data_IF_879497831793
#
_entry.id   IF_879497831793
#
_cell.length_a   1.000
_cell.length_b   1.000
_cell.length_c   1.000
_cell.angle_alpha   90.00
_cell.angle_beta   90.00
_cell.angle_gamma   90.00
#
_symmetry.space_group_name_H-M   'P 1'
#
loop_
_entity.id
_entity.type
_entity.pdbx_description
1 polymer ?
2 polymer ?
3 water ?
#
# COMPACT_ATOMS: atom_id res chain seq x y z
N UNK A 3 0.83 -29.30 -16.72
CA UNK A 3 -0.03 -30.18 -15.94
C UNK A 3 -1.37 -29.49 -15.69
N UNK A 4 -1.33 -28.29 -15.10
CA UNK A 4 -2.53 -27.57 -14.65
C UNK A 4 -2.82 -26.40 -15.60
N UNK A 5 -3.99 -25.78 -15.41
CA UNK A 5 -4.42 -24.68 -16.26
C UNK A 5 -5.31 -23.70 -15.49
N UNK A 6 -5.64 -22.58 -16.14
CA UNK A 6 -6.30 -21.45 -15.46
C UNK A 6 -7.62 -21.83 -14.79
N UNK A 7 -8.47 -22.62 -15.46
CA UNK A 7 -9.73 -22.99 -14.83
C UNK A 7 -9.46 -23.82 -13.58
N UNK A 8 -8.61 -24.84 -13.70
CA UNK A 8 -8.17 -25.62 -12.56
C UNK A 8 -7.41 -24.77 -11.54
N UNK A 9 -6.93 -23.59 -11.94
CA UNK A 9 -6.16 -22.74 -11.03
C UNK A 9 -6.97 -22.40 -9.77
N UNK A 10 -8.15 -21.82 -9.96
CA UNK A 10 -8.95 -21.34 -8.84
C UNK A 10 -9.42 -22.47 -7.93
N UNK A 11 -9.95 -23.54 -8.52
CA UNK A 11 -10.51 -24.63 -7.72
C UNK A 11 -9.47 -25.29 -6.82
N UNK A 12 -8.20 -25.25 -7.23
CA UNK A 12 -7.15 -25.83 -6.39
C UNK A 12 -6.84 -24.93 -5.20
N UNK A 13 -6.81 -23.61 -5.41
CA UNK A 13 -6.68 -22.68 -4.29
C UNK A 13 -7.78 -22.91 -3.26
N UNK A 14 -9.00 -23.17 -3.73
CA UNK A 14 -10.09 -23.55 -2.83
C UNK A 14 -9.71 -24.76 -1.99
N UNK A 15 -9.37 -25.87 -2.64
CA UNK A 15 -9.10 -27.11 -1.93
C UNK A 15 -8.00 -26.94 -0.89
N UNK A 16 -6.98 -26.15 -1.21
CA UNK A 16 -5.87 -25.94 -0.27
C UNK A 16 -6.36 -25.27 1.01
N UNK A 17 -7.16 -24.20 0.88
CA UNK A 17 -7.63 -23.48 2.05
C UNK A 17 -8.58 -24.35 2.87
N UNK A 18 -9.46 -25.09 2.19
CA UNK A 18 -10.43 -25.93 2.89
C UNK A 18 -9.75 -27.11 3.58
N UNK A 19 -8.86 -27.80 2.86
CA UNK A 19 -8.25 -29.01 3.40
C UNK A 19 -7.48 -28.73 4.68
N UNK A 20 -6.61 -27.73 4.67
CA UNK A 20 -5.74 -27.46 5.82
C UNK A 20 -6.55 -27.23 7.09
N UNK A 21 -6.07 -27.79 8.19
CA UNK A 21 -6.67 -27.63 9.50
C UNK A 21 -6.33 -26.33 10.19
N UNK A 22 -5.73 -25.39 9.49
CA UNK A 22 -5.37 -24.08 10.03
C UNK A 22 -6.34 -23.02 9.55
N UNK A 23 -6.52 -21.99 10.39
CA UNK A 23 -7.35 -20.83 10.05
C UNK A 23 -6.64 -19.98 9.01
N UNK A 24 -6.67 -20.44 7.76
CA UNK A 24 -6.26 -19.60 6.64
C UNK A 24 -7.45 -18.78 6.15
N UNK A 25 -7.21 -17.50 5.90
CA UNK A 25 -8.28 -16.58 5.55
C UNK A 25 -8.47 -16.48 4.04
N UNK A 26 -7.43 -16.66 3.25
CA UNK A 26 -7.53 -16.52 1.80
C UNK A 26 -6.34 -17.20 1.15
N UNK A 27 -6.47 -17.42 -0.15
CA UNK A 27 -5.37 -17.83 -1.00
C UNK A 27 -5.41 -17.02 -2.27
N UNK A 28 -4.23 -16.70 -2.79
CA UNK A 28 -4.09 -15.89 -3.99
C UNK A 28 -3.01 -16.51 -4.86
N UNK A 29 -3.24 -16.52 -6.17
CA UNK A 29 -2.24 -16.97 -7.13
C UNK A 29 -1.82 -15.79 -8.00
N UNK A 30 -0.56 -15.40 -7.89
CA UNK A 30 0.00 -14.32 -8.70
C UNK A 30 0.64 -14.92 -9.96
N UNK A 31 0.23 -14.44 -11.13
CA UNK A 31 0.62 -15.01 -12.42
C UNK A 31 1.65 -14.12 -13.12
N UNK A 32 2.36 -14.73 -14.09
CA UNK A 32 3.49 -14.11 -14.78
C UNK A 32 3.00 -13.31 -15.98
N UNK A 33 3.68 -12.20 -16.25
CA UNK A 33 3.46 -11.38 -17.43
C UNK A 33 4.78 -10.75 -17.87
N UNK A 34 4.82 -10.24 -19.09
CA UNK A 34 6.02 -9.67 -19.68
C UNK A 34 5.76 -8.25 -20.15
N UNK A 35 6.76 -7.38 -19.99
CA UNK A 35 6.60 -5.94 -20.16
C UNK A 35 7.74 -5.38 -20.99
N UNK A 36 7.45 -4.27 -21.70
CA UNK A 36 8.43 -3.57 -22.52
C UNK A 36 8.08 -2.09 -22.55
N UNK A 37 9.08 -1.26 -22.87
CA UNK A 37 8.88 0.18 -22.92
C UNK A 37 9.64 0.75 -24.11
N UNK A 38 9.23 1.96 -24.51
CA UNK A 38 9.89 2.66 -25.61
C UNK A 38 10.71 3.83 -25.08
N UNK A 41 13.33 -0.12 -22.24
CA UNK A 41 13.22 -0.97 -23.41
C UNK A 41 13.88 -2.32 -23.24
N UNK A 42 13.25 -3.16 -22.42
CA UNK A 42 13.77 -4.49 -22.11
C UNK A 42 12.60 -5.40 -21.77
N UNK A 43 12.90 -6.67 -21.51
CA UNK A 43 11.91 -7.69 -21.19
C UNK A 43 11.87 -7.92 -19.69
N UNK A 44 10.78 -7.51 -19.05
CA UNK A 44 10.63 -7.60 -17.61
C UNK A 44 9.58 -8.65 -17.25
N UNK A 45 9.93 -9.54 -16.32
CA UNK A 45 8.96 -10.50 -15.78
C UNK A 45 8.10 -9.79 -14.75
N UNK A 46 6.79 -9.97 -14.86
CA UNK A 46 5.81 -9.26 -14.04
C UNK A 46 4.93 -10.27 -13.32
N UNK A 47 4.64 -10.00 -12.06
CA UNK A 47 3.70 -10.81 -11.29
C UNK A 47 2.39 -10.03 -11.16
N UNK A 48 1.28 -10.71 -11.43
CA UNK A 48 -0.05 -10.08 -11.36
C UNK A 48 -1.13 -11.03 -10.90
N UNK A 49 -2.34 -10.53 -10.67
CA UNK A 49 -3.45 -11.37 -10.11
C UNK A 49 -3.97 -12.34 -11.17
N UNK A 50 -3.74 -13.63 -10.97
CA UNK A 50 -4.31 -14.63 -11.88
C UNK A 50 -5.58 -15.14 -11.27
N UNK A 51 -5.65 -15.16 -9.95
CA UNK A 51 -6.89 -15.54 -9.26
C UNK A 51 -6.70 -15.50 -7.75
N UNK A 52 -7.75 -15.83 -7.01
CA UNK A 52 -7.74 -15.86 -5.56
C UNK A 52 -9.03 -16.46 -5.04
N UNK A 53 -8.98 -16.92 -3.80
CA UNK A 53 -10.14 -17.44 -3.10
C UNK A 53 -10.16 -16.90 -1.68
N UNK A 54 -11.30 -16.40 -1.23
CA UNK A 54 -11.47 -15.89 0.12
C UNK A 54 -12.40 -16.81 0.91
N UNK A 55 -11.96 -17.22 2.09
CA UNK A 55 -12.74 -18.03 3.02
C UNK A 55 -13.19 -17.24 4.25
N UNK A 56 -12.30 -16.43 4.82
CA UNK A 56 -12.57 -15.62 5.98
C UNK A 56 -12.45 -16.34 7.30
N UNK A 57 -13.32 -16.01 8.25
CA UNK A 57 -13.27 -16.62 9.58
C UNK A 57 -14.59 -16.41 10.33
N UNK A 70 -15.96 4.98 11.79
CA UNK A 70 -15.81 3.86 10.87
C UNK A 70 -16.98 3.81 9.89
N UNK A 71 -18.09 4.46 10.24
CA UNK A 71 -19.23 4.53 9.32
C UNK A 71 -18.87 5.26 8.04
N UNK A 72 -17.87 6.12 8.06
CA UNK A 72 -17.35 6.71 6.84
C UNK A 72 -16.63 5.66 6.00
N UNK A 73 -15.69 4.96 6.64
CA UNK A 73 -14.96 3.88 5.98
C UNK A 73 -15.89 2.80 5.46
N UNK A 74 -16.91 2.43 6.25
CA UNK A 74 -17.74 1.29 5.89
C UNK A 74 -18.69 1.63 4.73
N UNK A 75 -19.37 2.78 4.80
CA UNK A 75 -20.28 3.14 3.72
C UNK A 75 -19.53 3.27 2.41
N UNK A 76 -18.30 3.78 2.49
CA UNK A 76 -17.43 3.80 1.33
C UNK A 76 -17.16 2.39 0.82
N UNK A 77 -16.94 1.44 1.74
CA UNK A 77 -16.55 0.08 1.35
C UNK A 77 -17.71 -0.68 0.72
N UNK A 78 -18.86 -0.67 1.38
CA UNK A 78 -19.99 -1.40 0.82
C UNK A 78 -20.37 -0.81 -0.54
N UNK A 79 -20.02 0.45 -0.81
CA UNK A 79 -20.47 1.09 -2.05
C UNK A 79 -19.77 0.54 -3.31
N UNK A 80 -18.48 0.23 -3.20
CA UNK A 80 -17.75 -0.42 -4.32
C UNK A 80 -18.23 -1.86 -4.37
N UNK A 81 -18.46 -2.46 -3.20
CA UNK A 81 -18.92 -3.83 -3.09
C UNK A 81 -20.25 -4.03 -3.80
N UNK A 82 -21.20 -3.11 -3.59
CA UNK A 82 -22.45 -3.16 -4.34
C UNK A 82 -22.23 -2.78 -5.80
N UNK A 83 -21.17 -2.03 -6.09
CA UNK A 83 -20.87 -1.63 -7.47
C UNK A 83 -20.28 -2.77 -8.29
N UNK A 84 -19.60 -3.72 -7.63
CA UNK A 84 -19.12 -4.91 -8.33
C UNK A 84 -20.18 -5.99 -8.44
N UNK A 85 -21.19 -5.98 -7.56
CA UNK A 85 -22.25 -6.99 -7.66
C UNK A 85 -23.17 -6.70 -8.84
N UNK A 86 -23.43 -5.42 -9.12
CA UNK A 86 -24.21 -5.06 -10.30
C UNK A 86 -23.45 -5.37 -11.59
N UNK A 87 -22.12 -5.44 -11.52
CA UNK A 87 -21.31 -5.72 -12.70
C UNK A 87 -21.30 -7.20 -13.07
N UNK A 88 -21.78 -8.08 -12.20
CA UNK A 88 -21.81 -9.50 -12.49
C UNK A 88 -21.90 -10.37 -11.26
N UNK A 98 -26.94 -3.25 3.78
CA UNK A 98 -26.66 -4.66 3.50
C UNK A 98 -25.80 -5.27 4.61
N UNK A 99 -24.78 -6.01 4.22
CA UNK A 99 -23.91 -6.65 5.18
C UNK A 99 -22.73 -5.73 5.51
N UNK A 100 -21.90 -6.17 6.44
CA UNK A 100 -20.69 -5.46 6.82
C UNK A 100 -19.52 -6.12 6.12
N UNK A 101 -18.53 -5.31 5.74
CA UNK A 101 -17.36 -5.80 5.03
C UNK A 101 -16.13 -5.50 5.87
N UNK A 102 -15.44 -6.57 6.28
CA UNK A 102 -14.38 -6.50 7.27
C UNK A 102 -13.06 -6.08 6.63
N UNK A 103 -12.02 -6.00 7.45
CA UNK A 103 -10.70 -5.57 6.98
C UNK A 103 -10.08 -6.62 6.06
N UNK A 104 -10.16 -7.89 6.44
CA UNK A 104 -9.57 -8.96 5.63
C UNK A 104 -10.21 -9.03 4.25
N UNK A 105 -11.54 -8.88 4.17
CA UNK A 105 -12.20 -8.88 2.88
C UNK A 105 -11.75 -7.69 2.04
N UNK A 106 -11.62 -6.53 2.66
CA UNK A 106 -11.15 -5.35 1.93
C UNK A 106 -9.76 -5.57 1.36
N UNK A 107 -8.85 -6.09 2.19
CA UNK A 107 -7.49 -6.38 1.73
C UNK A 107 -7.48 -7.37 0.57
N UNK A 108 -8.40 -8.35 0.60
CA UNK A 108 -8.40 -9.38 -0.44
C UNK A 108 -8.74 -8.80 -1.80
N UNK A 109 -9.77 -7.96 -1.89
CA UNK A 109 -10.17 -7.43 -3.18
C UNK A 109 -9.28 -6.27 -3.63
N UNK A 110 -8.75 -5.49 -2.67
CA UNK A 110 -7.79 -4.46 -3.03
C UNK A 110 -6.56 -5.08 -3.67
N UNK A 111 -6.19 -6.28 -3.22
CA UNK A 111 -5.02 -6.97 -3.76
C UNK A 111 -5.14 -7.29 -5.25
N UNK A 112 -6.36 -7.38 -5.78
CA UNK A 112 -6.54 -7.70 -7.19
C UNK A 112 -5.96 -6.63 -8.11
N UNK A 113 -5.78 -5.40 -7.62
CA UNK A 113 -5.23 -4.32 -8.42
C UNK A 113 -3.71 -4.23 -8.35
N UNK A 114 -3.06 -5.01 -7.50
CA UNK A 114 -1.61 -4.90 -7.31
C UNK A 114 -0.85 -5.79 -8.28
N UNK A 115 0.37 -5.36 -8.61
CA UNK A 115 1.28 -6.10 -9.47
C UNK A 115 2.69 -5.93 -8.94
N UNK A 116 3.55 -6.90 -9.25
CA UNK A 116 4.88 -6.97 -8.65
C UNK A 116 5.92 -7.27 -9.72
N UNK A 117 6.86 -6.34 -9.89
CA UNK A 117 8.03 -6.63 -10.72
C UNK A 117 8.79 -7.80 -10.11
N UNK A 118 9.25 -8.71 -10.97
CA UNK A 118 9.91 -9.92 -10.49
C UNK A 118 11.12 -9.56 -9.62
N UNK A 119 11.23 -10.24 -8.48
CA UNK A 119 12.29 -9.95 -7.54
C UNK A 119 12.06 -8.74 -6.67
N UNK A 120 10.85 -8.20 -6.64
CA UNK A 120 10.53 -7.01 -5.87
C UNK A 120 9.30 -7.31 -5.02
N UNK A 121 9.33 -6.91 -3.75
CA UNK A 121 8.22 -7.15 -2.87
C UNK A 121 8.11 -8.61 -2.47
N UNK A 122 7.02 -8.91 -1.74
CA UNK A 122 6.81 -10.27 -1.26
C UNK A 122 6.65 -11.28 -2.40
N UNK A 123 5.71 -11.10 -3.34
CA UNK A 123 5.58 -12.12 -4.41
C UNK A 123 6.75 -12.12 -5.36
N UNK A 124 7.36 -10.96 -5.63
CA UNK A 124 8.48 -10.92 -6.54
C UNK A 124 9.71 -11.63 -5.99
N UNK A 125 10.03 -11.37 -4.72
CA UNK A 125 11.18 -12.03 -4.10
C UNK A 125 11.00 -13.54 -4.07
N UNK A 126 9.77 -14.01 -3.83
CA UNK A 126 9.49 -15.44 -3.88
C UNK A 126 9.83 -16.02 -5.24
N UNK A 127 9.41 -15.35 -6.32
CA UNK A 127 9.52 -15.95 -7.64
C UNK A 127 10.95 -15.91 -8.18
N UNK A 128 11.68 -14.83 -7.93
CA UNK A 128 13.03 -14.71 -8.49
C UNK A 128 13.92 -15.87 -8.03
N UNK A 129 13.85 -16.23 -6.75
CA UNK A 129 14.73 -17.22 -6.18
C UNK A 129 14.03 -18.55 -5.89
N UNK A 130 12.84 -18.76 -6.47
CA UNK A 130 12.07 -20.00 -6.26
C UNK A 130 11.92 -20.28 -4.77
N UNK A 131 11.59 -19.23 -4.02
CA UNK A 131 11.61 -19.26 -2.58
C UNK A 131 10.22 -19.36 -2.00
N UNK A 132 10.13 -19.94 -0.80
CA UNK A 132 8.92 -19.91 0.01
C UNK A 132 9.20 -19.04 1.23
N UNK A 133 8.47 -17.94 1.33
CA UNK A 133 8.64 -16.99 2.42
C UNK A 133 7.48 -17.19 3.39
N UNK A 134 7.81 -17.60 4.62
CA UNK A 134 6.81 -17.80 5.66
C UNK A 134 7.00 -16.71 6.71
N UNK A 135 6.05 -15.80 6.80
CA UNK A 135 6.08 -14.69 7.74
C UNK A 135 5.02 -14.94 8.81
N UNK A 136 5.46 -15.31 10.01
CA UNK A 136 4.56 -15.66 11.10
C UNK A 136 4.74 -14.66 12.22
N UNK A 137 3.67 -13.97 12.59
CA UNK A 137 3.73 -12.95 13.62
C UNK A 137 3.74 -11.55 13.02
N UNK A 138 3.14 -10.62 13.76
CA UNK A 138 3.11 -9.23 13.30
C UNK A 138 4.52 -8.68 13.13
N UNK A 139 5.43 -9.02 14.03
CA UNK A 139 6.80 -8.53 13.93
C UNK A 139 7.48 -9.01 12.67
N UNK A 140 7.20 -10.25 12.26
CA UNK A 140 7.77 -10.77 11.02
C UNK A 140 7.21 -10.04 9.81
N UNK A 141 5.95 -9.61 9.88
CA UNK A 141 5.32 -8.91 8.77
C UNK A 141 5.89 -7.50 8.63
N UNK A 142 5.84 -6.72 9.71
CA UNK A 142 6.24 -5.32 9.65
C UNK A 142 7.76 -5.16 9.53
N UNK A 143 8.53 -6.18 9.89
CA UNK A 143 9.97 -6.16 9.74
C UNK A 143 10.47 -6.81 8.47
N UNK A 144 9.57 -7.21 7.56
CA UNK A 144 9.96 -7.89 6.33
C UNK A 144 10.43 -6.94 5.25
N UNK A 145 10.15 -5.65 5.38
CA UNK A 145 10.50 -4.68 4.35
C UNK A 145 9.67 -4.78 3.09
N UNK A 146 8.65 -5.62 3.06
CA UNK A 146 7.77 -5.76 1.90
C UNK A 146 6.50 -4.95 2.12
N UNK A 147 6.15 -4.12 1.13
CA UNK A 147 4.96 -3.29 1.23
C UNK A 147 3.71 -4.13 1.50
N UNK A 148 3.53 -5.21 0.74
CA UNK A 148 2.33 -6.03 0.86
C UNK A 148 2.22 -6.67 2.24
N UNK A 149 3.37 -6.96 2.87
CA UNK A 149 3.32 -7.55 4.21
C UNK A 149 2.89 -6.52 5.25
N UNK A 150 3.42 -5.29 5.16
CA UNK A 150 2.97 -4.25 6.07
C UNK A 150 1.52 -3.89 5.87
N UNK A 151 1.05 -3.88 4.62
CA UNK A 151 -0.35 -3.58 4.36
C UNK A 151 -1.26 -4.66 4.91
N UNK A 152 -0.87 -5.93 4.78
CA UNK A 152 -1.67 -7.01 5.32
C UNK A 152 -1.77 -6.95 6.83
N UNK A 153 -0.68 -6.55 7.49
CA UNK A 153 -0.70 -6.45 8.96
C UNK A 153 -1.67 -5.36 9.42
N UNK A 154 -1.74 -4.25 8.68
CA UNK A 154 -2.63 -3.16 9.04
C UNK A 154 -4.08 -3.64 9.07
N UNK A 155 -4.44 -4.52 8.14
CA UNK A 155 -5.78 -5.08 8.09
C UNK A 155 -5.94 -6.31 8.98
N UNK A 156 -5.01 -6.55 9.90
CA UNK A 156 -5.17 -7.56 10.92
C UNK A 156 -4.53 -8.89 10.64
N UNK A 157 -3.85 -9.04 9.51
CA UNK A 157 -3.17 -10.31 9.22
C UNK A 157 -1.97 -10.48 10.16
N UNK A 158 -1.74 -11.72 10.57
CA UNK A 158 -0.59 -12.06 11.39
C UNK A 158 0.30 -13.12 10.77
N UNK A 159 -0.16 -13.82 9.74
CA UNK A 159 0.64 -14.76 8.98
C UNK A 159 0.44 -14.48 7.50
N UNK A 160 1.53 -14.43 6.75
CA UNK A 160 1.46 -14.28 5.30
C UNK A 160 2.56 -15.11 4.68
N UNK A 161 2.19 -15.91 3.68
CA UNK A 161 3.08 -16.88 3.05
C UNK A 161 3.06 -16.66 1.55
N UNK A 162 4.22 -16.83 0.92
CA UNK A 162 4.33 -16.83 -0.54
C UNK A 162 5.21 -18.01 -0.93
N UNK A 163 4.66 -18.93 -1.72
CA UNK A 163 5.36 -20.13 -2.16
C UNK A 163 5.51 -20.06 -3.66
N UNK A 164 6.76 -20.11 -4.13
CA UNK A 164 7.05 -19.90 -5.54
C UNK A 164 6.82 -21.18 -6.33
N UNK A 165 5.90 -21.13 -7.27
CA UNK A 165 5.67 -22.23 -8.20
C UNK A 165 6.24 -21.86 -9.56
N UNK A 166 6.38 -22.86 -10.42
CA UNK A 166 6.68 -22.56 -11.82
C UNK A 166 5.48 -21.90 -12.50
N UNK A 167 4.28 -22.34 -12.14
CA UNK A 167 3.07 -21.69 -12.63
C UNK A 167 2.95 -20.25 -12.16
N UNK A 168 3.51 -19.94 -10.98
CA UNK A 168 3.46 -18.58 -10.47
C UNK A 168 3.89 -18.45 -9.03
N UNK A 169 3.10 -17.73 -8.23
CA UNK A 169 3.31 -17.63 -6.79
C UNK A 169 1.96 -17.74 -6.11
N UNK A 170 1.85 -18.66 -5.15
CA UNK A 170 0.66 -18.82 -4.34
C UNK A 170 0.87 -18.09 -3.03
N UNK A 171 -0.05 -17.21 -2.67
CA UNK A 171 0.03 -16.45 -1.43
C UNK A 171 -1.07 -16.90 -0.49
N UNK A 172 -0.69 -17.18 0.75
CA UNK A 172 -1.63 -17.52 1.81
C UNK A 172 -1.53 -16.46 2.92
N UNK A 173 -2.66 -16.20 3.56
CA UNK A 173 -2.69 -15.20 4.61
C UNK A 173 -3.75 -15.50 5.65
N UNK A 174 -3.44 -15.25 6.91
CA UNK A 174 -4.34 -15.57 8.00
C UNK A 174 -4.29 -14.49 9.06
N UNK A 175 -5.44 -14.25 9.69
CA UNK A 175 -5.49 -13.38 10.86
C UNK A 175 -4.83 -14.01 12.08
N UNK A 176 -4.51 -15.29 12.02
CA UNK A 176 -3.88 -16.00 13.13
C UNK A 176 -2.40 -16.23 12.86
N UNK A 177 -1.67 -16.58 13.92
CA UNK A 177 -0.26 -16.94 13.81
C UNK A 177 -0.18 -18.43 13.49
N UNK A 178 0.46 -18.75 12.36
CA UNK A 178 0.52 -20.12 11.86
C UNK A 178 1.97 -20.47 11.58
N UNK A 179 2.44 -21.57 12.17
CA UNK A 179 3.75 -22.10 11.84
C UNK A 179 3.66 -22.98 10.61
N UNK A 180 4.76 -23.08 9.88
CA UNK A 180 4.75 -23.84 8.63
C UNK A 180 4.53 -25.31 8.91
N UNK A 181 3.43 -25.85 8.40
CA UNK A 181 3.09 -27.26 8.58
C UNK A 181 3.62 -28.07 7.43
N UNK A 182 4.13 -29.26 7.75
CA UNK A 182 4.51 -30.21 6.70
C UNK A 182 3.30 -30.72 5.93
N UNK A 183 2.15 -30.81 6.61
CA UNK A 183 0.92 -31.22 5.95
C UNK A 183 0.50 -30.20 4.90
N UNK A 184 0.72 -28.92 5.17
CA UNK A 184 0.33 -27.87 4.23
C UNK A 184 1.22 -27.86 3.01
N UNK A 185 2.54 -27.91 3.22
CA UNK A 185 3.47 -27.95 2.09
C UNK A 185 3.24 -29.15 1.20
N UNK A 186 2.64 -30.21 1.72
CA UNK A 186 2.25 -31.34 0.90
C UNK A 186 1.08 -30.98 -0.01
N UNK A 187 0.04 -30.36 0.56
CA UNK A 187 -1.13 -29.99 -0.23
C UNK A 187 -0.78 -28.98 -1.31
N UNK A 188 0.01 -27.95 -0.96
CA UNK A 188 0.44 -26.96 -1.94
C UNK A 188 1.16 -27.63 -3.12
N UNK A 189 2.01 -28.62 -2.82
CA UNK A 189 2.77 -29.29 -3.86
C UNK A 189 1.88 -30.12 -4.78
N UNK A 190 0.73 -30.58 -4.28
CA UNK A 190 -0.17 -31.40 -5.06
C UNK A 190 -1.16 -30.59 -5.89
N UNK A 191 -1.21 -29.28 -5.71
CA UNK A 191 -2.21 -28.44 -6.36
C UNK A 191 -1.62 -27.38 -7.28
N UNK A 192 -0.31 -27.38 -7.50
CA UNK A 192 0.29 -26.37 -8.35
C UNK A 192 1.47 -26.96 -9.10
N UNK A 193 1.96 -26.20 -10.08
CA UNK A 193 3.02 -26.65 -10.96
C UNK A 193 4.38 -26.37 -10.34
N UNK A 194 5.30 -27.32 -10.49
CA UNK A 194 6.66 -27.16 -10.00
C UNK A 194 7.62 -27.77 -11.01
N UNK A 195 8.74 -27.09 -11.23
CA UNK A 195 9.75 -27.58 -12.17
C UNK A 195 10.54 -28.73 -11.57
N UNK B 3 -6.04 34.02 2.84
CA UNK B 3 -4.66 34.06 3.36
C UNK B 3 -3.63 33.64 2.32
N UNK B 4 -3.61 32.34 2.01
CA UNK B 4 -2.63 31.75 1.12
C UNK B 4 -3.27 31.26 -0.17
N UNK B 5 -2.42 30.82 -1.09
CA UNK B 5 -2.87 30.29 -2.37
C UNK B 5 -1.86 29.25 -2.85
N UNK B 6 -2.23 28.57 -3.94
CA UNK B 6 -1.48 27.41 -4.43
C UNK B 6 -0.02 27.74 -4.73
N UNK B 7 0.25 28.94 -5.25
CA UNK B 7 1.63 29.27 -5.63
C UNK B 7 2.58 29.23 -4.44
N UNK B 8 2.24 29.93 -3.36
CA UNK B 8 3.04 29.86 -2.15
C UNK B 8 3.04 28.47 -1.51
N UNK B 9 2.08 27.61 -1.86
CA UNK B 9 1.90 26.33 -1.17
C UNK B 9 3.19 25.53 -1.10
N UNK B 10 3.83 25.28 -2.25
CA UNK B 10 5.06 24.48 -2.25
C UNK B 10 6.13 25.15 -1.40
N UNK B 11 6.32 26.46 -1.60
CA UNK B 11 7.35 27.18 -0.86
C UNK B 11 7.08 27.17 0.64
N UNK B 12 5.82 27.05 1.05
CA UNK B 12 5.52 27.01 2.48
C UNK B 12 5.88 25.67 3.08
N UNK B 13 5.58 24.57 2.39
CA UNK B 13 6.08 23.27 2.82
C UNK B 13 7.60 23.27 2.94
N UNK B 14 8.27 23.92 1.99
CA UNK B 14 9.72 24.10 2.06
C UNK B 14 10.13 24.74 3.39
N UNK B 15 9.63 25.96 3.65
CA UNK B 15 10.06 26.72 4.81
C UNK B 15 9.87 25.95 6.11
N UNK B 16 8.76 25.21 6.22
CA UNK B 16 8.49 24.45 7.43
C UNK B 16 9.56 23.40 7.68
N UNK B 17 9.90 22.63 6.65
CA UNK B 17 10.87 21.55 6.82
C UNK B 17 12.25 22.10 7.16
N UNK B 18 12.65 23.19 6.50
CA UNK B 18 13.98 23.77 6.76
C UNK B 18 14.03 24.41 8.14
N UNK B 19 13.04 25.22 8.48
CA UNK B 19 13.07 25.99 9.73
C UNK B 19 13.15 25.07 10.94
N UNK B 20 12.27 24.07 11.01
CA UNK B 20 12.17 23.21 12.19
C UNK B 20 13.52 22.57 12.52
N UNK B 21 13.83 22.51 13.82
CA UNK B 21 15.04 21.89 14.30
C UNK B 21 15.02 20.38 14.41
N UNK B 22 13.98 19.74 13.88
CA UNK B 22 13.90 18.28 13.89
C UNK B 22 14.23 17.73 12.50
N UNK B 23 14.83 16.54 12.48
CA UNK B 23 15.15 15.84 11.25
C UNK B 23 13.86 15.29 10.65
N UNK B 24 13.12 16.18 10.00
CA UNK B 24 12.00 15.79 9.15
C UNK B 24 12.50 15.54 7.73
N UNK B 25 12.02 14.45 7.13
CA UNK B 25 12.49 14.06 5.79
C UNK B 25 11.64 14.63 4.67
N UNK B 26 10.35 14.90 4.90
CA UNK B 26 9.50 15.39 3.83
C UNK B 26 8.27 16.06 4.42
N UNK B 27 7.58 16.82 3.59
CA UNK B 27 6.28 17.38 3.89
C UNK B 27 5.37 17.22 2.68
N UNK B 28 4.08 16.98 2.93
CA UNK B 28 3.09 16.76 1.89
C UNK B 28 1.83 17.51 2.27
N UNK B 29 1.17 18.11 1.27
CA UNK B 29 -0.12 18.76 1.46
C UNK B 29 -1.17 18.02 0.66
N UNK B 30 -2.15 17.45 1.35
CA UNK B 30 -3.28 16.78 0.70
C UNK B 30 -4.41 17.77 0.55
N UNK B 31 -4.87 17.98 -0.69
CA UNK B 31 -5.86 19.00 -1.00
C UNK B 31 -7.22 18.35 -1.27
N UNK B 32 -8.28 19.15 -1.13
CA UNK B 32 -9.65 18.67 -1.20
C UNK B 32 -10.15 18.67 -2.64
N UNK B 33 -11.04 17.72 -2.93
CA UNK B 33 -11.79 17.69 -4.17
C UNK B 33 -13.16 17.12 -3.86
N UNK B 34 -14.13 17.39 -4.74
CA UNK B 34 -15.52 17.01 -4.49
C UNK B 34 -16.16 16.21 -5.61
N UNK B 35 -15.38 15.76 -6.60
CA UNK B 35 -15.94 15.17 -7.81
C UNK B 35 -16.74 13.91 -7.49
N UNK B 41 -25.02 7.62 -5.36
CA UNK B 41 -24.51 8.90 -5.85
C UNK B 41 -24.66 10.03 -4.86
N UNK B 42 -23.55 10.64 -4.47
CA UNK B 42 -23.56 11.74 -3.50
C UNK B 42 -22.35 12.63 -3.75
N UNK B 43 -22.22 13.66 -2.94
CA UNK B 43 -21.10 14.61 -3.03
C UNK B 43 -20.08 14.18 -1.98
N UNK B 44 -18.95 13.66 -2.45
CA UNK B 44 -17.94 13.07 -1.58
C UNK B 44 -16.72 13.98 -1.50
N UNK B 45 -16.28 14.24 -0.27
CA UNK B 45 -15.06 15.00 -0.04
C UNK B 45 -13.87 14.06 -0.25
N UNK B 46 -12.91 14.49 -1.06
CA UNK B 46 -11.78 13.67 -1.48
C UNK B 46 -10.49 14.41 -1.14
N UNK B 47 -9.51 13.68 -0.62
CA UNK B 47 -8.18 14.22 -0.38
C UNK B 47 -7.23 13.68 -1.44
N UNK B 48 -6.40 14.56 -1.99
CA UNK B 48 -5.47 14.15 -3.05
C UNK B 48 -4.20 14.96 -3.04
N UNK B 49 -3.20 14.54 -3.82
CA UNK B 49 -1.88 15.22 -3.82
C UNK B 49 -2.01 16.62 -4.44
N UNK B 50 -1.84 17.66 -3.62
CA UNK B 50 -1.85 19.02 -4.14
C UNK B 50 -0.43 19.43 -4.36
N UNK B 51 0.44 19.01 -3.45
CA UNK B 51 1.88 19.25 -3.65
C UNK B 51 2.66 18.57 -2.54
N UNK B 52 3.98 18.74 -2.54
CA UNK B 52 4.84 18.15 -1.54
C UNK B 52 6.26 18.66 -1.70
N UNK B 53 7.03 18.51 -0.63
CA UNK B 53 8.45 18.86 -0.64
C UNK B 53 9.22 17.77 0.08
N UNK B 54 10.30 17.31 -0.55
CA UNK B 54 11.18 16.29 0.01
C UNK B 54 12.52 16.93 0.33
N UNK B 55 13.02 16.69 1.55
CA UNK B 55 14.32 17.24 1.94
C UNK B 55 15.43 16.20 1.99
N UNK B 56 15.17 15.01 2.55
CA UNK B 56 16.23 14.03 2.59
C UNK B 56 17.21 14.29 3.71
N UNK B 57 18.49 14.13 3.43
CA UNK B 57 19.54 14.34 4.42
C UNK B 57 20.88 14.59 3.72
N UNK B 70 19.24 -7.17 -4.38
CA UNK B 70 18.49 -5.93 -4.20
C UNK B 70 18.68 -5.00 -5.40
N UNK B 71 19.74 -5.25 -6.17
CA UNK B 71 19.99 -4.49 -7.40
C UNK B 71 18.86 -4.66 -8.40
N UNK B 72 18.09 -5.74 -8.29
CA UNK B 72 16.91 -5.91 -9.14
C UNK B 72 15.82 -4.90 -8.76
N UNK B 73 15.50 -4.80 -7.48
CA UNK B 73 14.51 -3.82 -7.02
C UNK B 73 14.91 -2.41 -7.41
N UNK B 74 16.19 -2.09 -7.29
CA UNK B 74 16.64 -0.71 -7.50
C UNK B 74 16.57 -0.31 -8.97
N UNK B 75 16.97 -1.22 -9.87
CA UNK B 75 16.98 -0.88 -11.30
C UNK B 75 15.58 -0.48 -11.77
N UNK B 76 14.54 -1.13 -11.23
CA UNK B 76 13.18 -0.68 -11.48
C UNK B 76 12.98 0.76 -11.01
N UNK B 77 13.57 1.11 -9.87
CA UNK B 77 13.35 2.43 -9.29
C UNK B 77 14.03 3.52 -10.10
N UNK B 78 15.32 3.33 -10.42
CA UNK B 78 16.06 4.37 -11.15
C UNK B 78 15.47 4.58 -12.54
N UNK B 79 14.97 3.51 -13.17
CA UNK B 79 14.37 3.65 -14.49
C UNK B 79 13.11 4.51 -14.41
N UNK B 80 12.32 4.33 -13.35
CA UNK B 80 11.14 5.18 -13.17
C UNK B 80 11.55 6.61 -12.82
N UNK B 81 12.59 6.76 -11.99
CA UNK B 81 13.11 8.09 -11.71
C UNK B 81 13.60 8.78 -12.98
N UNK B 82 14.33 8.04 -13.81
CA UNK B 82 14.81 8.58 -15.08
C UNK B 82 13.67 8.79 -16.07
N UNK B 83 12.59 8.04 -15.94
CA UNK B 83 11.46 8.19 -16.88
C UNK B 83 10.67 9.45 -16.59
N UNK B 84 10.61 9.87 -15.32
CA UNK B 84 10.00 11.15 -14.99
C UNK B 84 10.98 12.30 -15.14
N UNK B 85 12.28 12.02 -15.12
CA UNK B 85 13.29 13.04 -15.31
C UNK B 85 13.32 13.55 -16.74
N UNK B 86 13.05 12.67 -17.71
CA UNK B 86 12.98 13.10 -19.11
C UNK B 86 11.81 14.05 -19.33
N UNK B 87 10.76 13.95 -18.50
CA UNK B 87 9.61 14.83 -18.62
C UNK B 87 9.83 16.20 -17.99
N UNK B 88 10.89 16.37 -17.21
CA UNK B 88 11.17 17.64 -16.56
C UNK B 88 12.06 17.51 -15.34
N UNK B 98 22.39 6.17 -13.06
CA UNK B 98 22.52 7.45 -12.39
C UNK B 98 22.88 6.92 -10.99
N UNK B 99 22.39 7.56 -9.94
CA UNK B 99 22.82 7.15 -8.59
C UNK B 99 21.67 6.44 -7.90
N UNK B 100 21.71 6.34 -6.58
CA UNK B 100 20.71 5.63 -5.80
C UNK B 100 19.49 6.45 -5.35
N UNK B 101 18.32 5.78 -5.31
CA UNK B 101 17.07 6.36 -4.82
C UNK B 101 16.59 5.51 -3.65
N UNK B 102 16.56 6.08 -2.45
CA UNK B 102 16.35 5.32 -1.23
C UNK B 102 14.86 5.06 -0.99
N UNK B 103 14.57 4.40 0.15
CA UNK B 103 13.20 4.03 0.47
C UNK B 103 12.33 5.25 0.73
N UNK B 104 12.86 6.22 1.48
CA UNK B 104 12.09 7.43 1.77
C UNK B 104 11.70 8.17 0.50
N UNK B 105 12.61 8.26 -0.46
CA UNK B 105 12.30 8.92 -1.72
C UNK B 105 11.24 8.15 -2.50
N UNK B 106 11.34 6.81 -2.52
CA UNK B 106 10.33 6.01 -3.19
C UNK B 106 8.96 6.20 -2.56
N UNK B 107 8.89 6.15 -1.23
CA UNK B 107 7.63 6.39 -0.54
C UNK B 107 7.08 7.77 -0.87
N UNK B 108 7.96 8.76 -1.01
CA UNK B 108 7.52 10.12 -1.31
C UNK B 108 6.88 10.19 -2.69
N UNK B 109 7.49 9.53 -3.68
CA UNK B 109 6.98 9.60 -5.05
C UNK B 109 5.76 8.69 -5.25
N UNK B 110 5.74 7.54 -4.57
CA UNK B 110 4.56 6.67 -4.64
C UNK B 110 3.35 7.37 -4.05
N UNK B 111 3.53 8.19 -3.03
CA UNK B 111 2.42 8.87 -2.38
C UNK B 111 1.69 9.83 -3.31
N UNK B 112 2.35 10.31 -4.38
CA UNK B 112 1.70 11.24 -5.29
C UNK B 112 0.51 10.61 -6.01
N UNK B 113 0.46 9.29 -6.11
CA UNK B 113 -0.65 8.60 -6.77
C UNK B 113 -1.79 8.26 -5.83
N UNK B 114 -1.63 8.46 -4.52
CA UNK B 114 -2.64 8.05 -3.56
C UNK B 114 -3.66 9.15 -3.33
N UNK B 115 -4.88 8.73 -3.00
CA UNK B 115 -5.97 9.64 -2.66
C UNK B 115 -6.80 9.00 -1.56
N UNK B 116 -7.46 9.84 -0.77
CA UNK B 116 -8.15 9.39 0.43
C UNK B 116 -9.53 10.03 0.50
N UNK B 117 -10.56 9.18 0.47
CA UNK B 117 -11.91 9.66 0.75
C UNK B 117 -11.93 10.23 2.17
N UNK B 118 -12.62 11.35 2.34
CA UNK B 118 -12.62 12.05 3.63
C UNK B 118 -13.10 11.14 4.75
N UNK B 119 -12.39 11.19 5.87
CA UNK B 119 -12.69 10.34 7.01
C UNK B 119 -12.16 8.93 6.94
N UNK B 120 -11.27 8.63 5.98
CA UNK B 120 -10.73 7.30 5.81
C UNK B 120 -9.21 7.40 5.75
N UNK B 121 -8.53 6.50 6.46
CA UNK B 121 -7.09 6.51 6.47
C UNK B 121 -6.54 7.67 7.27
N UNK B 122 -5.21 7.81 7.21
CA UNK B 122 -4.53 8.85 7.96
C UNK B 122 -4.96 10.26 7.53
N UNK B 123 -4.84 10.64 6.25
CA UNK B 123 -5.27 12.01 5.90
C UNK B 123 -6.77 12.23 5.98
N UNK B 124 -7.57 11.21 5.69
CA UNK B 124 -9.01 11.38 5.77
C UNK B 124 -9.50 11.57 7.19
N UNK B 125 -9.02 10.74 8.12
CA UNK B 125 -9.40 10.89 9.52
C UNK B 125 -8.97 12.24 10.08
N UNK B 126 -7.79 12.71 9.67
CA UNK B 126 -7.34 14.03 10.08
C UNK B 126 -8.32 15.12 9.66
N UNK B 127 -8.77 15.09 8.41
CA UNK B 127 -9.54 16.20 7.88
C UNK B 127 -10.99 16.20 8.39
N UNK B 128 -11.61 15.03 8.52
CA UNK B 128 -13.02 14.98 8.91
C UNK B 128 -13.23 15.65 10.27
N UNK B 129 -12.34 15.39 11.22
CA UNK B 129 -12.51 15.86 12.59
C UNK B 129 -11.60 17.02 12.94
N UNK B 130 -11.01 17.67 11.93
CA UNK B 130 -10.11 18.80 12.14
C UNK B 130 -9.03 18.44 13.15
N UNK B 131 -8.47 17.24 12.98
CA UNK B 131 -7.59 16.63 13.97
C UNK B 131 -6.14 16.69 13.52
N UNK B 132 -5.24 16.69 14.50
CA UNK B 132 -3.81 16.48 14.27
C UNK B 132 -3.43 15.13 14.86
N UNK B 133 -3.00 14.23 14.00
CA UNK B 133 -2.60 12.88 14.39
C UNK B 133 -1.08 12.83 14.43
N UNK B 134 -0.53 12.61 15.62
CA UNK B 134 0.92 12.50 15.78
C UNK B 134 1.24 11.06 16.14
N UNK B 135 1.87 10.35 15.20
CA UNK B 135 2.25 8.95 15.37
C UNK B 135 3.77 8.90 15.49
N UNK B 136 4.26 8.67 16.71
CA UNK B 136 5.69 8.68 17.01
C UNK B 136 6.11 7.28 17.44
N UNK B 137 7.04 6.70 16.73
CA UNK B 137 7.49 5.35 17.00
C UNK B 137 6.91 4.35 16.02
N UNK B 138 7.70 3.31 15.73
CA UNK B 138 7.23 2.27 14.80
C UNK B 138 5.95 1.62 15.31
N UNK B 139 5.85 1.38 16.62
CA UNK B 139 4.66 0.77 17.17
C UNK B 139 3.43 1.62 16.97
N UNK B 140 3.58 2.94 17.07
CA UNK B 140 2.45 3.84 16.85
C UNK B 140 1.98 3.80 15.40
N UNK B 141 2.91 3.60 14.46
CA UNK B 141 2.54 3.54 13.05
C UNK B 141 1.79 2.26 12.73
N UNK B 142 2.40 1.10 13.06
CA UNK B 142 1.83 -0.18 12.68
C UNK B 142 0.57 -0.53 13.48
N UNK B 143 0.36 0.10 14.63
CA UNK B 143 -0.83 -0.09 15.42
C UNK B 143 -1.91 0.93 15.16
N UNK B 144 -1.73 1.82 14.18
CA UNK B 144 -2.68 2.89 13.90
C UNK B 144 -3.87 2.43 13.06
N UNK B 145 -3.76 1.26 12.41
CA UNK B 145 -4.82 0.82 11.53
C UNK B 145 -4.96 1.60 10.25
N UNK B 146 -4.05 2.54 9.99
CA UNK B 146 -4.07 3.33 8.76
C UNK B 146 -3.09 2.73 7.75
N UNK B 147 -3.57 2.51 6.53
CA UNK B 147 -2.73 1.93 5.48
C UNK B 147 -1.48 2.77 5.26
N UNK B 148 -1.65 4.08 5.12
CA UNK B 148 -0.53 4.96 4.79
C UNK B 148 0.54 4.95 5.88
N UNK B 149 0.14 4.74 7.13
CA UNK B 149 1.11 4.68 8.22
C UNK B 149 1.93 3.39 8.17
N UNK B 150 1.26 2.26 7.92
CA UNK B 150 1.99 1.00 7.80
C UNK B 150 2.94 0.98 6.62
N UNK B 151 2.53 1.57 5.50
CA UNK B 151 3.40 1.64 4.33
C UNK B 151 4.61 2.52 4.61
N UNK B 152 4.40 3.65 5.29
CA UNK B 152 5.53 4.52 5.62
C UNK B 152 6.52 3.85 6.55
N UNK B 153 6.02 3.04 7.49
CA UNK B 153 6.91 2.33 8.41
C UNK B 153 7.76 1.32 7.66
N UNK B 154 7.18 0.65 6.66
CA UNK B 154 7.93 -0.34 5.89
C UNK B 154 9.12 0.31 5.19
N UNK B 155 8.95 1.53 4.72
CA UNK B 155 10.02 2.28 4.07
C UNK B 155 10.91 3.01 5.08
N UNK B 156 10.81 2.68 6.35
CA UNK B 156 11.74 3.17 7.36
C UNK B 156 11.30 4.38 8.15
N UNK B 157 10.11 4.90 7.91
CA UNK B 157 9.63 6.02 8.69
C UNK B 157 9.31 5.57 10.12
N UNK B 158 9.58 6.45 11.07
CA UNK B 158 9.26 6.19 12.47
C UNK B 158 8.35 7.23 13.08
N UNK B 159 8.17 8.38 12.43
CA UNK B 159 7.22 9.39 12.84
C UNK B 159 6.42 9.84 11.62
N UNK B 160 5.10 9.93 11.77
CA UNK B 160 4.25 10.43 10.70
C UNK B 160 3.14 11.26 11.31
N UNK B 161 2.95 12.47 10.77
CA UNK B 161 2.05 13.47 11.33
C UNK B 161 1.08 13.91 10.25
N UNK B 162 -0.17 14.17 10.65
CA UNK B 162 -1.17 14.77 9.77
C UNK B 162 -1.88 15.86 10.55
N UNK B 163 -1.80 17.10 10.06
CA UNK B 163 -2.38 18.25 10.71
C UNK B 163 -3.47 18.81 9.80
N UNK B 164 -4.69 18.92 10.31
CA UNK B 164 -5.83 19.29 9.50
C UNK B 164 -5.84 20.80 9.28
N UNK B 165 -5.75 21.20 8.02
CA UNK B 165 -5.80 22.59 7.60
C UNK B 165 -7.18 22.86 6.99
N UNK B 166 -7.57 24.14 6.91
CA UNK B 166 -8.77 24.47 6.16
C UNK B 166 -8.53 24.31 4.66
N UNK B 167 -7.36 24.71 4.19
CA UNK B 167 -6.94 24.47 2.82
C UNK B 167 -6.72 22.99 2.53
N UNK B 168 -6.45 22.17 3.54
CA UNK B 168 -6.29 20.74 3.34
C UNK B 168 -5.74 19.98 4.54
N UNK B 169 -4.76 19.11 4.31
CA UNK B 169 -4.05 18.41 5.38
C UNK B 169 -2.57 18.41 5.04
N UNK B 170 -1.75 18.84 6.00
CA UNK B 170 -0.30 18.80 5.87
C UNK B 170 0.21 17.54 6.57
N UNK B 171 0.99 16.75 5.85
CA UNK B 171 1.56 15.53 6.40
C UNK B 171 3.07 15.68 6.54
N UNK B 172 3.59 15.34 7.71
CA UNK B 172 5.03 15.32 7.95
C UNK B 172 5.46 13.89 8.30
N UNK B 173 6.68 13.55 7.90
CA UNK B 173 7.20 12.23 8.15
C UNK B 173 8.72 12.23 8.26
N UNK B 174 9.25 11.44 9.18
CA UNK B 174 10.67 11.40 9.43
C UNK B 174 11.11 9.97 9.71
N UNK B 175 12.35 9.65 9.29
CA UNK B 175 12.95 8.38 9.65
C UNK B 175 13.29 8.29 11.14
N UNK B 176 13.22 9.40 11.87
CA UNK B 176 13.54 9.43 13.29
C UNK B 176 12.26 9.51 14.12
N UNK B 177 12.41 9.22 15.41
CA UNK B 177 11.33 9.37 16.37
C UNK B 177 11.31 10.81 16.87
N UNK B 178 10.19 11.50 16.66
CA UNK B 178 10.07 12.92 16.96
C UNK B 178 8.82 13.12 17.80
N UNK B 179 8.99 13.74 18.97
CA UNK B 179 7.85 14.14 19.79
C UNK B 179 7.30 15.47 19.30
N UNK B 180 6.01 15.70 19.56
CA UNK B 180 5.36 16.89 19.05
C UNK B 180 5.95 18.13 19.70
N UNK B 181 6.55 19.00 18.89
CA UNK B 181 7.19 20.22 19.36
C UNK B 181 6.20 21.37 19.33
N UNK B 182 6.28 22.22 20.37
CA UNK B 182 5.51 23.46 20.34
C UNK B 182 6.05 24.43 19.31
N UNK B 183 7.36 24.39 19.05
CA UNK B 183 7.95 25.25 18.02
C UNK B 183 7.44 24.89 16.63
N UNK B 184 7.24 23.60 16.35
CA UNK B 184 6.76 23.19 15.04
C UNK B 184 5.30 23.57 14.84
N UNK B 185 4.45 23.29 15.82
CA UNK B 185 3.04 23.64 15.71
C UNK B 185 2.86 25.14 15.51
N UNK B 186 3.84 25.95 15.94
CA UNK B 186 3.83 27.38 15.65
C UNK B 186 4.11 27.62 14.17
N UNK B 187 5.14 26.98 13.64
CA UNK B 187 5.49 27.17 12.24
C UNK B 187 4.38 26.69 11.31
N UNK B 188 3.81 25.51 11.58
CA UNK B 188 2.71 25.01 10.78
C UNK B 188 1.55 26.00 10.76
N UNK B 189 1.27 26.61 11.92
CA UNK B 189 0.14 27.52 12.02
C UNK B 189 0.38 28.80 11.23
N UNK B 190 1.64 29.19 11.02
CA UNK B 190 1.96 30.41 10.29
C UNK B 190 2.07 30.22 8.79
N UNK B 191 2.03 28.98 8.31
CA UNK B 191 2.29 28.70 6.90
C UNK B 191 1.09 28.08 6.19
N UNK B 192 -0.04 27.92 6.86
CA UNK B 192 -1.19 27.30 6.24
C UNK B 192 -2.47 27.96 6.73
N UNK B 193 -3.59 27.62 6.08
CA UNK B 193 -4.88 28.23 6.33
C UNK B 193 -5.59 27.55 7.50
N UNK B 194 -6.23 28.34 8.34
CA UNK B 194 -6.99 27.78 9.45
C UNK B 194 -8.26 28.59 9.67
N UNK B 195 -9.36 27.90 9.92
CA UNK B 195 -10.65 28.53 10.16
C UNK B 195 -10.69 29.15 11.56
N UNK C 11 -20.02 -14.71 4.43
CA UNK C 11 -21.32 -15.08 3.85
C UNK C 11 -21.52 -14.42 2.49
N UNK C 12 -22.43 -13.44 2.46
CA UNK C 12 -22.83 -12.84 1.19
C UNK C 12 -21.65 -12.18 0.49
N UNK C 13 -20.87 -11.36 1.21
CA UNK C 13 -19.75 -10.68 0.60
C UNK C 13 -18.67 -11.66 0.15
N UNK C 14 -18.56 -12.82 0.82
CA UNK C 14 -17.51 -13.78 0.47
C UNK C 14 -17.75 -14.39 -0.91
N UNK C 15 -19.00 -14.68 -1.24
CA UNK C 15 -19.29 -15.25 -2.56
C UNK C 15 -19.05 -14.22 -3.66
N UNK C 16 -19.32 -12.95 -3.38
CA UNK C 16 -19.07 -11.90 -4.37
C UNK C 16 -17.58 -11.71 -4.59
N UNK C 17 -16.78 -11.81 -3.52
CA UNK C 17 -15.33 -11.70 -3.66
C UNK C 17 -14.79 -12.79 -4.58
N UNK C 18 -15.21 -14.03 -4.37
CA UNK C 18 -14.78 -15.13 -5.23
C UNK C 18 -15.35 -14.98 -6.64
N UNK C 19 -16.50 -14.32 -6.78
CA UNK C 19 -17.03 -14.02 -8.11
C UNK C 19 -16.08 -13.09 -8.86
N UNK C 20 -15.70 -11.98 -8.24
CA UNK C 20 -14.77 -11.04 -8.87
C UNK C 20 -13.40 -11.69 -9.01
N UNK C 21 -13.02 -12.54 -8.06
CA UNK C 21 -11.68 -13.14 -8.08
C UNK C 21 -11.48 -14.00 -9.32
N UNK C 22 -12.43 -14.89 -9.61
CA UNK C 22 -12.29 -15.81 -10.72
C UNK C 22 -12.21 -15.09 -12.07
N UNK C 23 -12.70 -13.86 -12.15
CA UNK C 23 -12.65 -13.07 -13.38
C UNK C 23 -11.65 -11.93 -13.31
N UNK C 24 -11.17 -11.57 -12.12
CA UNK C 24 -10.27 -10.42 -11.95
C UNK C 24 -9.05 -10.48 -12.86
N UNK C 25 -8.69 -11.66 -13.37
CA UNK C 25 -7.61 -11.75 -14.35
C UNK C 25 -7.95 -10.97 -15.61
N UNK C 26 -9.12 -11.26 -16.20
CA UNK C 26 -9.53 -10.52 -17.39
C UNK C 26 -10.04 -9.13 -17.04
N UNK C 27 -10.70 -8.99 -15.89
CA UNK C 27 -11.19 -7.70 -15.43
C UNK C 27 -10.01 -6.76 -15.17
N UNK C 28 -9.90 -5.70 -15.97
CA UNK C 28 -8.75 -4.82 -15.88
C UNK C 28 -8.93 -3.62 -14.96
N UNK C 29 -10.18 -3.27 -14.66
CA UNK C 29 -10.49 -2.07 -13.87
C UNK C 29 -11.32 -2.47 -12.66
N UNK C 30 -10.64 -2.86 -11.57
CA UNK C 30 -11.30 -3.19 -10.33
C UNK C 30 -11.03 -2.13 -9.28
N UNK D 11 21.47 13.13 -3.26
CA UNK D 11 20.98 14.49 -3.13
C UNK D 11 20.30 14.97 -4.40
N UNK D 12 20.90 14.61 -5.55
CA UNK D 12 20.38 15.08 -6.83
C UNK D 12 19.03 14.44 -7.15
N UNK D 13 18.76 13.25 -6.62
CA UNK D 13 17.45 12.63 -6.82
C UNK D 13 16.35 13.44 -6.14
N UNK D 14 16.65 13.94 -4.94
CA UNK D 14 15.65 14.72 -4.20
C UNK D 14 15.27 15.99 -4.96
N UNK D 15 16.17 16.51 -5.79
CA UNK D 15 15.87 17.75 -6.51
C UNK D 15 14.77 17.56 -7.54
N UNK D 16 14.89 16.55 -8.41
CA UNK D 16 13.80 16.28 -9.35
C UNK D 16 12.57 15.71 -8.66
N UNK D 17 12.73 15.14 -7.46
CA UNK D 17 11.56 14.72 -6.69
C UNK D 17 10.66 15.91 -6.39
N UNK D 18 11.28 17.00 -5.94
CA UNK D 18 10.51 18.23 -5.62
C UNK D 18 10.02 18.86 -6.91
N UNK D 19 10.77 18.68 -8.00
CA UNK D 19 10.34 19.20 -9.29
C UNK D 19 9.10 18.47 -9.80
N UNK D 20 9.12 17.14 -9.72
CA UNK D 20 7.92 16.37 -10.07
C UNK D 20 6.81 16.62 -9.06
N UNK D 21 7.17 16.75 -7.78
CA UNK D 21 6.16 17.02 -6.75
C UNK D 21 5.43 18.32 -7.02
N UNK D 22 6.18 19.41 -7.25
CA UNK D 22 5.57 20.72 -7.45
C UNK D 22 4.73 20.80 -8.72
N UNK D 23 4.88 19.85 -9.64
CA UNK D 23 4.13 19.85 -10.89
C UNK D 23 3.32 18.57 -11.09
N UNK D 24 3.18 17.75 -10.05
CA UNK D 24 2.42 16.50 -10.18
C UNK D 24 0.92 16.78 -10.24
N UNK D 25 0.42 17.62 -9.33
CA UNK D 25 -1.00 17.92 -9.25
C UNK D 25 -1.51 18.56 -10.54
#
# INVERSE_FOLDING_TARGET
QPQFNEDTLQQRLQALIESAGENWTYAIFWQISHDFDSSTGDNTVILGWGDGYYKGEEDKEKKKNNTNTAEQEHRKRVIRELNSLISGGIGVSDESNDEEVTDTEWFFLVSMTQSFVNGVGLPGESFLNSRVIWLSGSGALTGSGCERAGQGQIYGLKTMVCIATQNGVVELGSSEVISQSSDLMHKVNNLFNFN
QPQFNEDTLQQRLQALIESAGENWTYAIFWQISHDFDSSTGDNTVILGWGDGYYKGEEDKEKKKNNTNTAEQEHRKRVIRELNSLISGGIGVSDESNDEEVTDTEWFFLVSMTQSFVNGVGLPGESFLNSRVIWLSGSGALTGSGCERAGQGQIYGLKTMVCIATQNGVVELGSSEVISQSSDLMHKVNNLFNFN
SSKKRCFKRSSSTSKLLNKVAARASSMGTILGASIEGTLISSTPLSSCL
SSKKRCFKRSSSTSKLLNKVAARASSMGTILGASIEGTLISSTPLSSCL
#
